data_IF_235838143154
#
_entry.id   IF_235838143154
#
_cell.length_a   1.000
_cell.length_b   1.000
_cell.length_c   1.000
_cell.angle_alpha   90.00
_cell.angle_beta   90.00
_cell.angle_gamma   90.00
#
_symmetry.space_group_name_H-M   'P 1'
#
loop_
_entity.id
_entity.type
_entity.pdbx_description
1 polymer ?
#
# COMPACT_ATOMS: atom_id res chain seq x y z
N UNK A 1 0.36 -35.35 -8.23
CA UNK A 1 0.54 -34.54 -7.15
C UNK A 1 1.57 -33.63 -6.77
N UNK A 2 1.61 -32.60 -5.86
CA UNK A 2 2.67 -31.76 -4.93
C UNK A 2 2.27 -32.37 -3.66
N UNK A 3 3.64 -33.08 -3.12
CA UNK A 3 3.46 -33.67 -1.78
C UNK A 3 2.96 -32.57 -0.53
N UNK A 4 2.69 -32.96 0.03
CA UNK A 4 1.81 -32.34 1.60
C UNK A 4 3.71 -31.52 2.33
N UNK A 5 4.17 -32.13 2.36
CA UNK A 5 5.84 -31.66 2.41
C UNK A 5 5.74 -30.28 1.53
N UNK A 6 6.21 -30.58 0.06
CA UNK A 6 6.60 -29.13 -0.66
C UNK A 6 5.23 -28.43 -0.82
N UNK A 7 4.15 -28.53 -0.21
CA UNK A 7 2.78 -27.33 -0.08
C UNK A 7 3.36 -26.45 1.30
N UNK A 8 4.42 -27.26 1.72
CA UNK A 8 4.76 -26.54 3.49
C UNK A 8 5.58 -25.40 2.97
N UNK A 9 6.80 -25.91 2.17
CA UNK A 9 7.37 -24.84 1.82
C UNK A 9 6.99 -23.46 0.74
N UNK A 10 6.67 -23.76 0.15
CA UNK A 10 5.70 -22.65 -0.93
C UNK A 10 4.79 -21.93 0.16
N UNK A 11 4.00 -22.54 1.32
CA UNK A 11 3.25 -21.66 2.15
C UNK A 11 4.71 -20.79 2.61
N UNK A 12 5.37 -21.31 3.42
CA UNK A 12 6.13 -20.99 4.12
C UNK A 12 7.15 -19.44 3.20
N UNK A 13 7.47 -19.68 2.46
CA UNK A 13 7.78 -18.80 1.23
C UNK A 13 6.90 -17.98 1.39
N UNK A 14 5.98 -18.00 0.77
CA UNK A 14 4.76 -16.83 0.68
C UNK A 14 4.69 -16.23 1.69
N UNK A 15 4.35 -16.59 3.11
CA UNK A 15 4.64 -16.22 3.94
C UNK A 15 5.27 -14.92 4.29
N UNK A 16 6.27 -15.57 4.06
CA UNK A 16 7.94 -14.70 4.56
C UNK A 16 7.95 -13.49 3.44
N UNK A 17 7.62 -14.09 2.19
CA UNK A 17 7.42 -12.96 1.05
C UNK A 17 6.14 -11.71 1.83
N UNK A 18 5.58 -12.21 2.34
CA UNK A 18 4.56 -11.30 2.42
C UNK A 18 4.48 -10.42 4.04
N UNK A 19 5.41 -11.11 4.58
CA UNK A 19 5.43 -10.11 5.66
C UNK A 19 6.84 -9.53 5.48
N UNK A 20 7.86 -9.46 4.48
CA UNK A 20 8.72 -8.70 4.14
C UNK A 20 7.84 -7.32 3.52
N UNK A 21 6.76 -7.61 2.23
CA UNK A 21 5.76 -6.85 1.27
C UNK A 21 5.44 -6.11 2.55
N UNK A 22 5.07 -6.22 3.60
CA UNK A 22 4.19 -5.07 4.58
C UNK A 22 5.33 -4.47 4.87
N UNK A 23 6.35 -5.01 5.36
CA UNK A 23 7.03 -4.21 6.17
C UNK A 23 7.63 -3.27 5.18
N UNK A 24 7.60 -3.47 3.96
CA UNK A 24 7.88 -2.40 2.46
C UNK A 24 7.14 -1.32 2.73
N UNK A 25 5.92 -1.67 2.56
CA UNK A 25 4.92 -0.80 2.65
C UNK A 25 4.82 -0.12 3.92
N UNK A 26 4.92 -0.39 5.31
CA UNK A 26 5.47 0.44 6.19
C UNK A 26 6.39 1.30 6.19
N UNK A 27 7.82 0.78 5.76
CA UNK A 27 8.98 1.69 5.21
C UNK A 27 8.66 3.08 4.35
N UNK A 28 7.74 2.30 3.29
CA UNK A 28 7.47 3.15 1.87
C UNK A 28 6.69 5.01 2.97
N UNK A 29 5.77 3.80 3.61
CA UNK A 29 4.98 5.30 4.41
C UNK A 29 5.64 6.10 5.22
N UNK A 30 6.54 5.81 5.82
CA UNK A 30 7.91 6.47 6.63
C UNK A 30 8.31 7.54 5.56
N UNK A 31 9.37 6.75 4.33
CA UNK A 31 9.74 7.31 3.90
C UNK A 31 9.52 8.57 2.41
N UNK A 32 7.95 8.24 2.72
CA UNK A 32 7.08 9.13 2.09
C UNK A 32 6.54 10.69 2.97
N UNK A 33 6.31 10.33 4.44
CA UNK A 33 6.02 10.87 5.70
C UNK A 33 7.28 11.93 6.35
N UNK A 34 8.54 11.39 5.51
CA UNK A 34 9.98 12.28 6.21
C UNK A 34 9.93 12.43 5.07
N UNK A 35 9.68 13.33 4.24
CA UNK A 35 9.84 13.40 2.79
C UNK A 35 11.09 12.82 2.33
N UNK A 36 11.75 11.83 2.29
CA UNK A 36 13.10 11.59 1.84
C UNK A 36 13.14 10.56 0.97
N UNK A 37 11.82 10.67 -0.41
CA UNK A 37 11.97 10.03 -1.58
C UNK A 37 12.73 10.33 -2.37
N UNK A 38 12.85 11.39 -2.46
CA UNK A 38 13.94 12.03 -3.55
C UNK A 38 15.62 12.11 -2.75
N UNK A 39 15.89 11.81 -1.92
CA UNK A 39 17.25 12.39 -1.12
C UNK A 39 18.29 11.37 -2.12
N UNK A 40 18.02 10.30 -2.81
CA UNK A 40 19.14 9.53 -3.40
C UNK A 40 18.65 9.82 -5.14
N UNK A 41 19.09 10.96 -5.34
CA UNK A 41 18.92 11.37 -6.90
C UNK A 41 19.53 10.31 -8.06
N UNK A 42 20.42 9.95 -8.10
CA UNK A 42 20.91 9.19 -8.79
C UNK A 42 20.33 7.71 -8.42
N UNK A 43 20.15 7.01 -9.99
CA UNK A 43 19.52 5.92 -10.22
C UNK A 43 20.57 5.02 -10.67
N UNK A 44 21.45 4.42 -9.54
CA UNK A 44 22.26 3.25 -9.79
C UNK A 44 21.68 1.99 -9.72
N UNK A 45 20.76 0.67 -10.18
CA UNK A 45 20.36 -0.18 -9.71
C UNK A 45 20.71 -1.36 -9.41
N UNK A 46 22.42 -1.57 -9.81
CA UNK A 46 23.19 -2.53 -8.95
C UNK A 46 24.45 -1.65 -8.49
N UNK A 47 24.58 -0.48 -8.84
CA UNK A 47 25.78 -0.01 -7.79
C UNK A 47 25.93 0.71 -6.83
N UNK A 48 24.20 1.29 -6.93
CA UNK A 48 23.53 1.92 -5.17
C UNK A 48 23.38 0.80 -4.22
N UNK A 49 24.01 -0.41 -4.43
CA UNK A 49 23.61 -1.33 -3.07
C UNK A 49 24.70 -0.89 -1.75
N UNK A 50 25.53 -0.06 -1.54
CA UNK A 50 26.39 -0.17 -0.80
C UNK A 50 26.23 2.05 -0.51
N UNK A 51 26.02 2.26 1.15
CA UNK A 51 25.79 3.41 1.22
C UNK A 51 27.00 4.10 1.14
N UNK A 52 27.12 5.56 1.41
CA UNK A 52 28.57 6.66 1.57
C UNK A 52 28.87 5.67 2.73
N UNK A 53 30.44 4.78 2.55
CA UNK A 53 31.12 4.05 3.70
C UNK A 53 32.05 5.30 4.59
N UNK A 54 32.57 6.51 4.24
CA UNK A 54 33.26 7.52 4.44
C UNK A 54 32.63 8.84 4.42
N UNK A 55 33.52 9.92 5.05
CA UNK A 55 32.51 11.23 5.24
C UNK A 55 33.07 11.73 3.74
N UNK A 56 34.07 11.20 3.04
CA UNK A 56 34.26 11.92 1.96
C UNK A 56 32.98 11.96 0.80
N UNK A 57 32.79 10.44 0.62
CA UNK A 57 31.62 10.19 -0.25
C UNK A 57 30.02 10.83 0.63
N UNK A 58 30.11 10.77 1.92
CA UNK A 58 29.00 11.83 2.34
C UNK A 58 28.77 12.81 1.90
N UNK A 59 30.08 13.70 1.64
CA UNK A 59 30.05 15.21 1.28
C UNK A 59 29.67 14.77 -0.50
N UNK A 60 30.40 14.19 -1.28
CA UNK A 60 30.04 13.93 -2.39
C UNK A 60 28.05 13.70 -2.66
N UNK A 61 27.96 12.90 -1.75
CA UNK A 61 26.49 12.63 -2.31
C UNK A 61 25.55 13.54 -1.92
N UNK A 62 26.15 14.29 -0.61
CA UNK A 62 25.15 16.00 -0.52
C UNK A 62 25.04 17.10 -1.16
N UNK A 63 26.01 17.11 -1.66
CA UNK A 63 26.73 17.95 -3.22
C UNK A 63 26.08 17.92 -4.35
N UNK A 64 25.84 16.13 -3.99
CA UNK A 64 25.09 15.80 -5.68
C UNK A 64 23.65 16.22 -5.38
N UNK A 65 23.51 16.03 -4.45
CA UNK A 65 21.92 16.33 -4.00
C UNK A 65 21.80 17.77 -3.59
N UNK A 66 22.47 18.43 -3.86
CA UNK A 66 21.95 20.31 -3.44
C UNK A 66 21.74 20.99 -4.67
N UNK A 67 22.30 19.97 -6.33
CA UNK A 67 21.90 20.60 -7.28
C UNK A 67 20.39 20.24 -7.73
N UNK A 68 19.50 19.67 -6.80
CA UNK A 68 18.62 18.89 -7.29
C UNK A 68 17.25 20.23 -6.73
N UNK A 69 15.74 20.07 -7.36
CA UNK A 69 15.01 21.14 -6.94
C UNK A 69 14.45 21.25 -5.45
N UNK A 70 14.71 19.70 -4.60
CA UNK A 70 13.97 19.36 -3.66
C UNK A 70 14.93 20.30 -2.44
N UNK A 71 16.25 20.16 -2.46
CA UNK A 71 17.51 21.05 -1.50
C UNK A 71 17.20 22.52 -2.21
N UNK A 72 17.23 22.89 -3.23
CA UNK A 72 17.35 24.23 -3.39
C UNK A 72 16.14 25.18 -3.23
N UNK A 73 14.91 24.49 -3.01
CA UNK A 73 13.32 24.77 -3.20
C UNK A 73 12.66 25.08 -1.73
N UNK A 74 13.35 23.63 -0.98
CA UNK A 74 12.26 23.06 0.06
C UNK A 74 13.59 22.80 1.28
N UNK A 75 15.01 22.63 1.30
CA UNK A 75 15.66 21.61 2.07
C UNK A 75 16.91 22.51 1.82
N UNK A 76 17.05 24.33 1.40
CA UNK A 76 18.42 24.82 1.64
C UNK A 76 19.07 25.30 2.82
N UNK A 77 18.63 24.82 4.20
CA UNK A 77 19.34 24.34 4.91
C UNK A 77 19.59 23.96 6.10
N UNK A 78 19.30 22.61 4.97
CA UNK A 78 20.06 21.07 5.75
C UNK A 78 21.55 21.17 5.80
N UNK A 79 21.69 20.30 7.06
CA UNK A 79 22.68 19.86 7.51
C UNK A 79 23.04 18.69 6.85
N UNK A 80 24.54 18.35 6.45
CA UNK A 80 24.27 16.87 6.34
C UNK A 80 24.45 15.62 7.11
N UNK A 81 23.91 15.90 8.70
CA UNK A 81 23.26 14.99 9.44
C UNK A 81 21.68 14.72 8.99
N UNK A 82 21.27 16.04 8.97
CA UNK A 82 19.77 16.16 8.17
C UNK A 82 19.60 14.98 7.08
N UNK A 83 20.39 15.18 6.40
CA UNK A 83 20.66 14.58 4.76
C UNK A 83 20.90 13.37 5.28
N UNK A 84 21.82 13.18 5.86
CA UNK A 84 21.88 11.44 6.20
C UNK A 84 20.61 10.65 6.88
N UNK A 85 19.60 11.35 7.78
CA UNK A 85 18.38 10.67 7.89
C UNK A 85 17.86 10.50 6.94
N UNK A 86 17.12 11.58 6.08
CA UNK A 86 16.58 10.91 4.82
C UNK A 86 17.01 10.28 3.89
N UNK A 87 18.21 10.12 3.81
CA UNK A 87 19.21 9.16 2.84
C UNK A 87 18.66 7.95 3.34
N UNK A 88 18.62 7.78 4.93
CA UNK A 88 18.70 6.22 5.02
C UNK A 88 17.71 5.61 5.01
N UNK A 89 16.68 6.70 4.83
CA UNK A 89 14.83 5.79 4.91
C UNK A 89 14.57 5.65 3.10
N UNK A 90 15.01 6.46 1.97
CA UNK A 90 15.25 5.80 0.99
C UNK A 90 16.16 4.87 0.74
N UNK A 91 17.25 4.83 1.21
CA UNK A 91 18.32 3.54 1.43
C UNK A 91 17.61 2.38 1.83
N UNK A 92 16.85 2.15 2.78
CA UNK A 92 16.36 1.34 3.67
C UNK A 92 15.65 0.48 3.16
N UNK A 93 14.33 1.32 1.95
CA UNK A 93 13.28 1.18 1.10
C UNK A 93 13.75 0.67 0.34
N UNK A 94 14.63 1.39 -0.76
CA UNK A 94 15.69 0.94 -2.27
C UNK A 94 15.75 -0.36 -1.85
N UNK A 95 16.94 -0.66 -0.44
CA UNK A 95 17.54 -1.89 -0.50
C UNK A 95 16.28 -2.98 -0.39
N UNK A 96 15.48 -2.60 0.44
CA UNK A 96 14.13 -4.01 0.71
C UNK A 96 13.31 -4.24 -0.32
N UNK A 97 13.56 -3.14 -1.44
CA UNK A 97 12.82 -3.26 -2.68
C UNK A 97 13.77 -4.49 -3.65
N UNK A 98 15.01 -4.24 -3.52
CA UNK A 98 15.99 -5.27 -4.60
C UNK A 98 15.69 -6.95 -3.56
N UNK A 99 15.76 -7.02 -2.21
CA UNK A 99 15.75 -8.17 -1.43
C UNK A 99 14.33 -9.42 -1.60
N UNK A 100 13.31 -8.14 -1.75
CA UNK A 100 12.56 -8.48 -2.43
C UNK A 100 12.47 -9.49 -3.90
N UNK A 101 12.87 -8.57 -4.73
CA UNK A 101 13.29 -9.63 -5.83
C UNK A 101 13.81 -11.02 -6.08
N UNK A 102 14.78 -10.56 -4.85
CA UNK A 102 15.98 -11.71 -4.88
C UNK A 102 15.53 -12.51 -4.05
N UNK A 103 14.35 -12.71 -2.95
CA UNK A 103 13.35 -13.78 -2.02
C UNK A 103 12.38 -14.13 -3.04
N UNK A 104 12.02 -13.42 -4.46
CA UNK A 104 11.36 -14.21 -5.19
C UNK A 104 11.68 -15.06 -6.56
N UNK A 105 12.59 -14.38 -6.74
CA UNK A 105 13.63 -15.18 -8.08
C UNK A 105 14.10 -16.86 -7.26
N UNK A 106 14.60 -16.50 -6.27
CA UNK A 106 15.52 -17.72 -6.13
C UNK A 106 14.80 -18.45 -5.25
N UNK A 107 13.76 -18.25 -4.53
CA UNK A 107 13.04 -19.38 -4.57
C UNK A 107 12.17 -20.00 -5.29
N UNK A 108 11.91 -19.12 -6.58
CA UNK A 108 10.83 -19.75 -7.83
C UNK A 108 11.66 -20.73 -8.32
N UNK A 109 12.98 -20.23 -8.99
CA UNK A 109 13.57 -20.80 -9.72
C UNK A 109 13.99 -22.43 -9.15
N UNK A 110 14.36 -22.22 -7.61
CA UNK A 110 14.30 -23.84 -7.06
C UNK A 110 13.24 -24.44 -7.29
N UNK A 111 12.11 -24.20 -7.09
CA UNK A 111 10.54 -24.80 -7.03
C UNK A 111 10.35 -25.13 -8.45
N UNK A 112 11.07 -24.67 -9.48
CA UNK A 112 11.10 -24.34 -10.63
C UNK A 112 11.62 -25.92 -10.86
N UNK A 113 12.79 -25.97 -10.53
CA UNK A 113 13.60 -26.94 -10.96
C UNK A 113 13.23 -28.10 -10.12
N UNK A 114 12.98 -28.33 -9.18
CA UNK A 114 12.49 -29.47 -8.55
C UNK A 114 11.30 -29.79 -8.96
N UNK A 115 10.55 -29.59 -10.24
CA UNK A 115 8.99 -30.03 -10.57
C UNK A 115 8.06 -29.63 -8.91
N UNK A 116 8.55 -28.45 -8.33
CA UNK A 116 7.05 -28.99 -6.77
C UNK A 116 6.09 -27.48 -7.39
N UNK A 117 6.27 -27.22 -9.07
CA UNK A 117 4.71 -26.03 -9.28
C UNK A 117 4.03 -27.08 -10.57
N UNK A 118 3.07 -26.79 -10.18
CA UNK A 118 2.37 -27.34 -11.44
C UNK A 118 2.07 -26.20 -12.19
N UNK A 119 1.69 -26.23 -14.00
CA UNK A 119 1.20 -25.29 -14.95
C UNK A 119 0.31 -23.84 -14.32
N UNK A 120 -0.23 -24.08 -13.79
CA UNK A 120 -1.63 -23.22 -12.88
C UNK A 120 -0.83 -22.22 -11.78
N UNK A 121 0.00 -22.91 -11.27
CA UNK A 121 1.06 -22.42 -10.11
C UNK A 121 1.81 -21.43 -10.50
N UNK A 122 2.72 -21.95 -11.96
CA UNK A 122 4.07 -21.48 -12.44
C UNK A 122 3.28 -19.89 -12.96
N UNK A 123 1.75 -20.34 -13.76
CA UNK A 123 1.11 -19.13 -14.48
C UNK A 123 1.32 -17.73 -13.43
N UNK A 124 0.42 -18.04 -12.08
CA UNK A 124 0.37 -17.14 -11.18
C UNK A 124 1.31 -16.59 -10.45
N UNK A 125 2.50 -17.05 -10.11
CA UNK A 125 3.86 -17.12 -9.69
C UNK A 125 4.32 -15.73 -11.08
N UNK A 126 4.28 -16.17 -12.28
CA UNK A 126 4.93 -15.05 -13.29
C UNK A 126 3.93 -14.04 -13.31
N UNK A 127 3.04 -14.21 -13.58
CA UNK A 127 1.98 -13.13 -13.12
C UNK A 127 2.31 -12.12 -12.08
N UNK A 128 2.71 -12.60 -10.58
CA UNK A 128 3.02 -12.50 -9.25
C UNK A 128 4.68 -11.39 -9.47
N UNK A 129 5.50 -12.31 -10.39
CA UNK A 129 6.58 -11.50 -10.93
C UNK A 129 6.44 -10.25 -11.78
N UNK A 130 5.69 -10.22 -12.93
CA UNK A 130 4.92 -9.02 -13.69
C UNK A 130 4.82 -7.90 -12.87
N UNK A 131 4.29 -8.53 -12.23
CA UNK A 131 3.25 -6.99 -11.02
C UNK A 131 4.43 -7.04 -10.03
N UNK A 132 5.73 -7.38 -9.67
CA UNK A 132 6.58 -6.74 -8.95
C UNK A 132 7.84 -6.46 -9.79
N UNK A 133 7.90 -6.51 -10.94
CA UNK A 133 8.56 -5.71 -12.38
C UNK A 133 7.76 -4.21 -12.55
N UNK A 134 6.34 -4.33 -12.70
CA UNK A 134 5.97 -3.43 -12.51
C UNK A 134 6.18 -2.32 -11.55
N UNK A 135 5.90 -3.13 -10.15
CA UNK A 135 6.12 -1.55 -8.69
C UNK A 135 7.48 -1.75 -8.94
N UNK A 136 8.14 -2.00 -9.18
CA UNK A 136 9.87 -1.27 -9.71
C UNK A 136 9.54 0.35 -10.54
N UNK A 137 9.26 -0.20 -11.66
CA UNK A 137 9.35 0.19 -12.93
C UNK A 137 8.69 2.28 -12.40
N UNK A 138 7.20 1.56 -11.48
CA UNK A 138 6.74 2.78 -10.74
C UNK A 138 7.00 3.28 -10.05
N UNK A 139 7.87 2.46 -8.97
CA UNK A 139 8.51 2.95 -8.21
C UNK A 139 9.99 4.54 -8.88
N UNK A 140 10.44 3.57 -9.63
CA UNK A 140 11.39 4.25 -10.59
C UNK A 140 10.30 5.72 -11.34
N UNK A 141 9.58 5.48 -11.63
CA UNK A 141 9.07 6.76 -12.49
C UNK A 141 7.89 7.51 -11.59
N UNK A 142 7.91 7.33 -10.41
CA UNK A 142 7.08 8.11 -9.22
C UNK A 142 8.42 9.39 -8.87
N UNK A 143 9.62 8.46 -8.52
CA UNK A 143 11.05 9.06 -8.18
C UNK A 143 11.18 10.45 -9.33
N UNK A 144 11.53 9.92 -10.42
CA UNK A 144 11.31 10.98 -12.05
C UNK A 144 10.61 11.89 -11.81
N UNK A 145 9.54 12.22 -11.11
CA UNK A 145 8.46 13.45 -11.23
C UNK A 145 8.97 14.38 -10.25
N UNK A 146 9.17 14.08 -9.70
CA UNK A 146 10.02 15.03 -8.27
C UNK A 146 11.32 15.66 -8.70
N UNK A 147 12.31 15.19 -9.64
CA UNK A 147 13.71 15.48 -10.12
C UNK A 147 13.96 16.41 -10.85
N UNK A 148 12.90 16.59 -11.44
CA UNK A 148 13.31 18.03 -12.76
C UNK A 148 13.00 19.06 -12.60
N UNK A 149 11.53 19.95 -12.05
CA UNK A 149 11.09 20.69 -12.12
C UNK A 149 10.35 21.14 -10.80
N UNK A 150 10.33 20.28 -10.39
CA UNK A 150 9.11 20.57 -9.20
C UNK A 150 9.37 19.24 -7.78
N UNK A 151 9.75 19.89 -6.92
CA UNK A 151 10.52 19.43 -6.01
C UNK A 151 9.13 18.38 -5.01
N UNK A 152 8.13 17.43 -5.58
CA UNK A 152 6.81 17.11 -5.05
C UNK A 152 6.91 16.15 -6.21
N UNK A 153 6.72 14.73 -5.47
CA UNK A 153 6.48 13.44 -5.99
C UNK A 153 4.60 13.58 -6.62
N UNK A 154 4.55 12.99 -7.78
CA UNK A 154 3.06 13.71 -8.50
C UNK A 154 2.04 11.90 -7.48
N UNK A 155 1.43 12.41 -7.32
CA UNK A 155 0.26 12.50 -6.44
C UNK A 155 -0.34 10.82 -7.04
N UNK A 156 -0.85 10.91 -8.36
CA UNK A 156 -1.03 10.32 -8.98
C UNK A 156 -0.25 8.76 -9.15
N UNK A 157 1.22 9.17 -9.31
CA UNK A 157 2.31 8.51 -9.40
C UNK A 157 2.46 7.49 -7.76
N UNK A 158 2.14 8.47 -7.43
CA UNK A 158 2.00 7.63 -5.90
C UNK A 158 0.84 7.05 -5.65
N UNK A 159 -0.28 7.09 -5.98
CA UNK A 159 -1.42 6.57 -5.88
C UNK A 159 -1.14 4.96 -6.62
N UNK A 160 -1.05 5.00 -8.09
CA UNK A 160 -0.37 3.91 -8.88
C UNK A 160 0.48 2.54 -8.18
N UNK A 161 1.40 3.35 -7.83
CA UNK A 161 2.22 2.50 -7.11
C UNK A 161 1.95 1.88 -5.55
N UNK A 162 1.05 2.50 -4.59
CA UNK A 162 0.55 1.38 -3.73
C UNK A 162 -0.53 1.58 -3.97
N UNK A 163 -1.22 1.33 -4.79
CA UNK A 163 -2.52 0.37 -5.30
C UNK A 163 -1.47 -0.82 -5.71
N UNK A 164 -0.72 -1.03 -6.61
CA UNK A 164 0.24 -2.04 -7.02
C UNK A 164 1.02 -2.75 -6.07
N UNK A 165 1.17 -2.50 -4.78
CA UNK A 165 1.24 -2.80 -3.68
C UNK A 165 0.55 -3.77 -3.07
N UNK A 166 -0.52 -3.07 -2.75
CA UNK A 166 -1.96 -3.85 -2.41
C UNK A 166 -2.51 -4.98 -2.85
N UNK A 167 -2.10 -4.50 -4.25
CA UNK A 167 -2.75 -6.18 -5.10
C UNK A 167 -1.73 -7.03 -5.27
N UNK A 168 -0.31 -6.37 -5.14
CA UNK A 168 0.88 -7.58 -5.12
C UNK A 168 0.66 -8.65 -3.53
N UNK A 169 0.13 -7.21 -2.69
CA UNK A 169 -0.10 -8.20 -1.22
C UNK A 169 -1.38 -9.22 -1.30
N UNK A 170 -2.55 -8.71 -1.64
CA UNK A 170 -3.99 -9.43 -2.00
C UNK A 170 -3.40 -10.50 -2.93
N UNK A 171 -2.60 -11.03 -3.81
CA UNK A 171 -2.27 -11.97 -4.69
C UNK A 171 -1.53 -12.87 -4.26
N UNK A 172 -0.55 -12.17 -3.47
CA UNK A 172 0.26 -13.03 -2.92
C UNK A 172 -0.25 -13.94 -1.68
N UNK A 173 -1.05 -13.33 -0.84
CA UNK A 173 -2.42 -14.16 -0.17
C UNK A 173 -3.18 -14.75 -0.56
N UNK A 174 -3.65 -14.68 -1.64
CA UNK A 174 -5.04 -15.81 -2.42
C UNK A 174 -4.23 -16.76 -3.16
N UNK A 175 -3.17 -16.63 -3.65
CA UNK A 175 -2.03 -18.00 -3.69
C UNK A 175 -1.67 -18.67 -2.57
N UNK A 176 -0.86 -17.95 -1.52
CA UNK A 176 -1.22 -19.23 -0.04
C UNK A 176 -2.35 -19.85 0.07
N UNK A 177 -3.19 -19.12 0.24
CA UNK A 177 -4.44 -19.54 0.55
C UNK A 177 -4.90 -20.65 -0.73
N UNK A 178 -5.04 -20.55 -1.61
CA UNK A 178 -4.92 -21.28 -2.86
C UNK A 178 -4.24 -22.94 -2.53
N UNK A 179 -3.55 -22.39 -2.36
CA UNK A 179 -2.33 -23.92 -1.95
C UNK A 179 -2.58 -24.20 -0.05
N UNK A 180 -2.75 -23.59 0.51
CA UNK A 180 -3.41 -24.39 1.81
C UNK A 180 -4.49 -24.86 2.06
N UNK A 181 -5.70 -24.66 0.89
CA UNK A 181 -6.97 -25.28 1.14
C UNK A 181 -7.33 -25.58 -1.02
N UNK A 182 -6.89 -26.75 -1.27
CA UNK A 182 -6.70 -27.19 -2.69
C UNK A 182 -8.17 -27.33 -2.80
N UNK A 183 -9.16 -27.72 -2.19
CA UNK A 183 -10.68 -28.55 -2.15
C UNK A 183 -11.52 -27.59 -3.20
N UNK A 184 -11.70 -27.52 -4.07
CA UNK A 184 -12.48 -26.89 -5.26
C UNK A 184 -13.79 -27.55 -5.22
N UNK A 185 -14.20 -28.35 -4.80
CA UNK A 185 -15.78 -29.39 -4.81
C UNK A 185 -16.67 -29.09 -3.85
N UNK A 186 -16.81 -27.42 -2.98
CA UNK A 186 -17.52 -26.91 -2.81
C UNK A 186 -19.10 -25.69 -3.49
N UNK A 187 -19.55 -26.03 -3.21
CA UNK A 187 -20.47 -24.69 -3.90
C UNK A 187 -20.29 -23.44 -3.26
N UNK A 188 -20.01 -22.98 -4.14
CA UNK A 188 -19.52 -21.24 -3.90
C UNK A 188 -21.08 -20.56 -2.98
N UNK A 189 -20.73 -19.98 -1.98
CA UNK A 189 -21.41 -18.91 -1.75
C UNK A 189 -21.89 -17.85 -2.90
N UNK A 190 -22.01 -17.99 -3.77
CA UNK A 190 -22.53 -16.82 -4.59
C UNK A 190 -22.92 -15.64 -4.22
N UNK A 191 -24.12 -15.68 -3.83
CA UNK A 191 -25.06 -15.08 -3.54
C UNK A 191 -24.42 -13.48 -2.30
N UNK A 192 -23.28 -14.14 -1.73
CA UNK A 192 -22.45 -13.18 -0.67
C UNK A 192 -20.93 -12.59 -1.76
N UNK A 193 -20.67 -13.18 -3.00
CA UNK A 193 -19.70 -12.17 -3.57
C UNK A 193 -19.96 -11.26 -4.65
N UNK A 194 -21.49 -10.60 -4.95
CA UNK A 194 -21.23 -9.31 -5.12
C UNK A 194 -21.18 -8.07 -4.21
N UNK A 195 -21.63 -8.86 -2.44
CA UNK A 195 -21.46 -7.73 -1.55
C UNK A 195 -19.74 -7.67 -1.21
N UNK A 196 -18.62 -8.90 -1.13
CA UNK A 196 -17.66 -8.40 -0.90
C UNK A 196 -16.80 -8.00 -1.74
N UNK A 197 -17.04 -8.03 -3.69
CA UNK A 197 -16.75 -7.43 -4.44
C UNK A 197 -16.65 -6.12 -4.59
N UNK A 198 -17.83 -5.47 -3.64
CA UNK A 198 -18.09 -4.08 -3.68
C UNK A 198 -17.76 -3.21 -2.84
N UNK A 199 -17.67 -3.82 -1.88
CA UNK A 199 -16.77 -3.70 -0.44
C UNK A 199 -14.57 -3.64 -1.09
N UNK A 200 -14.62 -4.63 -1.61
CA UNK A 200 -13.43 -4.53 -2.68
C UNK A 200 -12.61 -3.43 -3.36
N UNK A 201 -13.94 -3.00 -3.90
CA UNK A 201 -14.13 -2.16 -5.13
C UNK A 201 -14.19 -0.79 -4.60
N UNK A 202 -14.57 -0.73 -3.41
CA UNK A 202 -14.50 0.80 -2.86
C UNK A 202 -13.12 0.96 -2.21
N UNK A 203 -13.13 -0.16 -0.79
CA UNK A 203 -11.86 -0.68 -0.35
C UNK A 203 -10.50 0.34 -1.76
N UNK A 204 -10.14 -0.61 -2.81
CA UNK A 204 -9.09 0.27 -3.72
C UNK A 204 -9.55 1.70 -3.73
N UNK A 205 -10.94 2.11 -4.21
CA UNK A 205 -10.53 3.75 -4.68
C UNK A 205 -10.56 4.27 -3.23
N UNK A 206 -10.89 3.69 -1.98
CA UNK A 206 -10.56 4.58 -1.10
C UNK A 206 -8.92 4.21 -0.55
N UNK A 207 -7.92 3.50 -1.10
CA UNK A 207 -6.78 3.36 -1.03
C UNK A 207 -5.86 4.59 -2.23
N UNK A 208 -6.78 5.05 -2.74
CA UNK A 208 -6.92 5.91 -4.25
C UNK A 208 -6.77 7.11 -3.55
N UNK A 209 -7.60 7.68 -2.71
CA UNK A 209 -7.80 8.81 -2.50
C UNK A 209 -7.32 8.83 -0.95
N UNK A 210 -6.73 8.08 -0.05
CA UNK A 210 -5.71 8.13 0.82
C UNK A 210 -4.51 8.60 0.64
N UNK A 211 -4.39 7.52 -1.43
CA UNK A 211 -2.53 8.29 -1.60
C UNK A 211 -2.73 9.66 -1.89
N UNK A 212 -3.79 9.90 -2.60
CA UNK A 212 -4.20 11.61 -2.68
C UNK A 212 -3.99 12.67 -2.03
N UNK A 213 -4.61 12.04 -0.72
CA UNK A 213 -4.48 12.75 0.58
C UNK A 213 -2.91 13.04 0.99
N UNK A 214 -2.55 11.61 1.49
CA UNK A 214 -1.10 11.87 1.53
C UNK A 214 -0.12 12.71 0.46
N UNK A 215 -0.10 12.10 -1.37
CA UNK A 215 0.64 12.89 -2.09
C UNK A 215 0.09 14.45 -2.35
N UNK A 216 -0.30 15.13 -1.53
CA UNK A 216 -1.07 16.41 -1.77
C UNK A 216 -0.83 17.29 -0.46
N UNK A 217 -0.33 16.37 0.24
CA UNK A 217 0.09 16.91 1.80
C UNK A 217 -0.77 16.99 2.35
N UNK A 218 -2.78 17.03 2.31
CA UNK A 218 -3.70 17.31 2.79
C UNK A 218 -3.71 17.49 4.79
N UNK A 219 -2.74 16.08 4.76
CA UNK A 219 -3.33 16.16 6.32
C UNK A 219 -2.80 17.38 7.37
N UNK A 220 -2.43 18.17 6.78
CA UNK A 220 -2.13 19.66 7.70
C UNK A 220 -3.57 20.77 7.53
N UNK A 221 -4.59 20.53 6.62
CA UNK A 221 -5.61 21.28 6.30
C UNK A 221 -6.74 20.92 7.11
N UNK A 222 -8.33 21.58 7.06
CA UNK A 222 -8.94 21.13 7.53
C UNK A 222 -9.54 19.83 8.79
N UNK A 223 -8.74 19.80 9.84
CA UNK A 223 -8.65 18.78 10.93
C UNK A 223 -9.26 18.80 11.95
N UNK A 224 -10.89 19.16 11.32
CA UNK A 224 -11.96 18.75 11.83
C UNK A 224 -12.99 17.77 11.43
N UNK A 225 -13.84 17.16 12.91
CA UNK A 225 -14.22 15.83 12.65
C UNK A 225 -15.66 16.15 13.22
N UNK A 226 -16.76 15.96 13.12
CA UNK A 226 -17.38 15.12 11.79
C UNK A 226 -17.48 16.38 10.59
N UNK A 227 -17.69 17.41 10.87
CA UNK A 227 -18.05 18.78 10.17
C UNK A 227 -16.38 19.08 9.54
N UNK A 228 -16.19 19.68 8.25
CA UNK A 228 -15.17 20.36 7.60
C UNK A 228 -15.41 21.67 7.12
N UNK A 229 -14.58 22.61 7.75
CA UNK A 229 -14.82 24.13 8.10
C UNK A 229 -16.82 24.27 8.59
N UNK A 230 -17.07 23.77 9.41
CA UNK A 230 -18.19 24.01 10.44
C UNK A 230 -19.44 23.64 9.06
N UNK A 231 -19.39 22.98 8.18
CA UNK A 231 -20.23 22.31 7.35
C UNK A 231 -19.92 20.57 6.93
N UNK A 232 -21.17 19.98 6.93
CA UNK A 232 -21.50 18.27 6.24
C UNK A 232 -20.68 18.51 4.77
N UNK A 233 -21.08 19.49 3.74
CA UNK A 233 -20.53 19.79 2.44
C UNK A 233 -19.80 21.19 2.54
N UNK A 234 -18.36 20.89 2.58
CA UNK A 234 -17.76 22.31 2.74
C UNK A 234 -17.92 23.21 1.19
N UNK A 235 -17.89 24.57 1.49
CA UNK A 235 -17.63 25.71 -0.24
C UNK A 235 -16.65 25.05 -0.21
N UNK A 236 -16.36 25.13 -1.99
CA UNK A 236 -15.43 25.40 -2.84
C UNK A 236 -14.65 23.34 -3.60
N UNK A 237 -15.91 22.85 -3.00
CA UNK A 237 -15.52 21.43 -4.10
C UNK A 237 -15.42 21.25 -5.23
N UNK A 238 -15.92 22.62 -6.02
CA UNK A 238 -16.17 22.41 -7.77
C UNK A 238 -15.36 24.20 -7.79
N UNK A 239 -14.57 24.32 -7.36
CA UNK A 239 -13.90 25.74 -7.55
C UNK A 239 -12.42 25.28 -8.72
N UNK A 240 -12.63 24.30 -9.36
CA UNK A 240 -11.41 23.90 -10.04
C UNK A 240 -12.13 23.81 -11.60
N UNK A 241 -12.04 24.35 -13.00
CA UNK A 241 -12.19 24.25 -14.11
C UNK A 241 -11.05 23.35 -15.67
N UNK A 242 -11.51 22.24 -15.35
CA UNK A 242 -12.71 21.40 -16.10
C UNK A 242 -13.46 20.77 -14.69
N UNK A 243 -14.56 20.88 -14.48
CA UNK A 243 -15.33 20.58 -13.23
C UNK A 243 -14.72 18.98 -13.25
N UNK A 244 -14.62 18.25 -13.78
CA UNK A 244 -13.38 17.02 -12.95
C UNK A 244 -12.16 16.88 -12.46
N UNK A 245 -11.80 17.98 -12.69
CA UNK A 245 -10.10 18.65 -12.00
C UNK A 245 -10.52 18.22 -10.75
N UNK A 246 -12.01 18.97 -10.09
CA UNK A 246 -11.91 19.00 -8.67
C UNK A 246 -11.85 17.42 -8.45
N UNK A 247 -12.27 16.30 -8.99
CA UNK A 247 -11.96 14.87 -8.20
C UNK A 247 -10.49 14.49 -7.99
N UNK A 248 -9.71 15.26 -8.97
CA UNK A 248 -8.15 14.66 -9.30
C UNK A 248 -7.33 15.57 -8.34
N UNK A 249 -7.32 16.76 -8.41
CA UNK A 249 -6.37 17.93 -7.94
C UNK A 249 -6.74 19.10 -6.96
N UNK A 250 -8.50 18.73 -6.76
CA UNK A 250 -9.03 19.97 -5.62
C UNK A 250 -8.51 19.08 -3.86
N UNK A 251 -8.09 19.43 -3.48
CA UNK A 251 -7.10 19.32 -2.22
C UNK A 251 -8.53 19.14 -0.95
N UNK A 252 -9.20 20.02 -1.40
CA UNK A 252 -10.84 19.84 -0.44
C UNK A 252 -11.68 18.90 -1.20
N UNK A 253 -12.09 18.59 -2.08
CA UNK A 253 -12.65 17.72 -2.55
C UNK A 253 -12.41 16.02 -2.47
N UNK A 254 -10.87 15.81 -2.75
CA UNK A 254 -9.94 15.19 -2.07
C UNK A 254 -10.89 14.43 -0.44
N UNK A 255 -9.82 15.70 0.32
CA UNK A 255 -10.08 15.04 1.37
C UNK A 255 -11.33 14.43 1.76
N UNK A 256 -12.44 15.29 1.25
CA UNK A 256 -14.08 15.14 1.48
C UNK A 256 -14.71 13.65 0.94
N UNK A 257 -14.25 13.55 0.09
CA UNK A 257 -14.55 12.38 -0.99
C UNK A 257 -13.55 11.01 0.04
N UNK A 258 -12.68 11.37 0.60
CA UNK A 258 -11.70 10.05 1.16
C UNK A 258 -12.65 10.34 2.22
N UNK A 259 -12.84 11.36 3.14
CA UNK A 259 -13.52 11.09 4.36
C UNK A 259 -15.16 10.04 3.87
N UNK A 260 -15.96 10.57 3.34
CA UNK A 260 -17.01 9.91 2.59
C UNK A 260 -17.27 8.64 2.26
N UNK A 261 -15.79 8.32 1.63
CA UNK A 261 -15.77 6.66 1.18
C UNK A 261 -15.46 5.94 2.69
N UNK A 262 -14.49 6.39 3.30
CA UNK A 262 -14.05 5.73 4.46
C UNK A 262 -15.52 5.40 5.64
N UNK A 263 -16.59 6.18 5.63
CA UNK A 263 -18.07 5.80 6.29
C UNK A 263 -18.76 5.43 5.50
N UNK A 264 -18.79 5.48 4.33
CA UNK A 264 -19.53 4.35 3.66
C UNK A 264 -19.17 3.14 4.02
N UNK A 265 -17.63 2.59 3.58
CA UNK A 265 -17.11 0.95 4.03
C UNK A 265 -17.60 1.09 5.14
N UNK A 266 -17.37 1.49 6.16
CA UNK A 266 -17.92 1.05 7.53
C UNK A 266 -19.04 0.84 7.39
N UNK A 267 -19.71 1.41 6.86
CA UNK A 267 -21.74 1.02 6.71
C UNK A 267 -21.55 -0.36 6.21
N UNK A 268 -20.87 -0.06 4.97
CA UNK A 268 -21.13 -1.85 3.78
C UNK A 268 -20.67 -2.79 4.90
N UNK A 269 -19.49 -2.46 5.67
CA UNK A 269 -18.75 -3.90 5.90
C UNK A 269 -19.80 -3.98 7.51
N UNK A 270 -20.41 -3.42 8.07
CA UNK A 270 -21.40 -3.74 9.00
C UNK A 270 -22.51 -4.26 8.59
N UNK A 271 -23.39 -3.95 7.49
CA UNK A 271 -24.05 -4.92 7.07
C UNK A 271 -23.72 -5.97 6.17
N UNK A 272 -22.69 -5.97 5.65
CA UNK A 272 -22.36 -7.21 5.63
C UNK A 272 -22.32 -7.85 5.94
N UNK A 273 -21.53 -7.85 7.38
CA UNK A 273 -20.92 -8.70 8.77
C UNK A 273 -22.60 -9.34 9.16
N UNK A 274 -23.99 -8.40 9.22
CA UNK A 274 -24.98 -9.01 9.65
C UNK A 274 -25.23 -10.63 8.55
N UNK A 275 -24.95 -10.10 7.26
CA UNK A 275 -25.38 -11.41 6.06
C UNK A 275 -24.26 -12.24 6.93
N UNK A 276 -23.21 -12.60 6.88
CA UNK A 276 -22.21 -13.02 7.41
C UNK A 276 -22.39 -14.31 8.78
N UNK A 277 -23.25 -13.66 9.66
CA UNK A 277 -23.61 -13.99 11.16
C UNK A 277 -24.68 -15.67 11.24
N UNK A 278 -25.50 -15.28 10.51
CA UNK A 278 -26.44 -16.46 10.01
C UNK A 278 -25.64 -17.78 9.29
N UNK A 279 -24.28 -17.48 8.53
CA UNK A 279 -23.91 -18.76 7.95
C UNK A 279 -23.32 -19.74 8.62
N UNK A 280 -22.40 -19.03 9.75
CA UNK A 280 -21.57 -20.63 10.44
C UNK A 280 -20.98 -19.49 11.33
N UNK A 281 -20.70 -20.22 12.83
CA UNK A 281 -19.49 -19.37 13.82
C UNK A 281 -18.10 -18.86 13.00
N UNK A 282 -17.88 -19.90 12.22
CA UNK A 282 -16.41 -18.91 11.60
C UNK A 282 -16.53 -17.93 10.66
N UNK A 283 -17.88 -17.75 9.95
CA UNK A 283 -17.88 -16.87 8.70
C UNK A 283 -18.71 -15.32 10.30
N UNK A 284 -19.13 -15.81 10.94
CA UNK A 284 -19.44 -15.00 12.34
C UNK A 284 -18.45 -14.05 12.98
N UNK A 285 -17.34 -14.84 13.17
CA UNK A 285 -16.07 -14.29 13.50
C UNK A 285 -15.26 -13.70 12.34
N UNK A 286 -15.29 -14.48 11.34
CA UNK A 286 -15.12 -13.00 10.01
C UNK A 286 -15.55 -12.03 9.76
N UNK A 287 -16.70 -11.47 10.12
CA UNK A 287 -18.06 -10.64 10.64
C UNK A 287 -17.50 -9.55 11.35
N UNK A 288 -16.94 -9.96 12.24
CA UNK A 288 -17.06 -9.36 13.94
C UNK A 288 -15.12 -8.69 13.57
N UNK A 289 -14.69 -9.44 13.24
CA UNK A 289 -12.77 -9.51 12.94
C UNK A 289 -12.76 -7.69 11.68
N UNK A 290 -13.73 -8.12 10.72
CA UNK A 290 -13.98 -7.10 9.96
C UNK A 290 -14.53 -5.50 10.46
N UNK A 291 -15.45 -5.75 11.08
CA UNK A 291 -16.57 -4.48 12.12
C UNK A 291 -14.95 -4.19 12.94
N UNK A 292 -14.80 -4.79 13.88
CA UNK A 292 -13.49 -4.63 14.68
C UNK A 292 -12.69 -3.49 13.64
N UNK A 293 -12.01 -4.25 13.00
CA UNK A 293 -11.13 -3.60 11.95
C UNK A 293 -11.43 -2.32 11.44
N UNK A 294 -13.14 -2.64 10.67
CA UNK A 294 -12.90 -1.41 10.06
C UNK A 294 -13.68 0.51 11.15
N UNK A 295 -13.93 -0.48 12.17
CA UNK A 295 -14.11 0.54 13.03
C UNK A 295 -12.39 1.15 13.86
N UNK A 296 -11.66 0.34 14.05
CA UNK A 296 -10.18 1.25 14.79
C UNK A 296 -10.16 1.66 13.23
N UNK A 297 -9.96 1.66 12.07
CA UNK A 297 -9.83 2.47 10.82
C UNK A 297 -10.28 3.33 10.66
N UNK A 298 -11.57 3.55 10.91
CA UNK A 298 -12.18 5.08 11.10
C UNK A 298 -11.61 5.93 11.99
N UNK A 299 -11.26 5.46 13.37
CA UNK A 299 -11.06 5.89 14.49
C UNK A 299 -9.99 6.64 14.36
N UNK A 300 -8.60 5.71 14.00
CA UNK A 300 -7.53 6.03 13.70
C UNK A 300 -7.23 7.31 12.61
N UNK A 301 -8.07 7.16 11.61
CA UNK A 301 -8.15 7.96 10.79
C UNK A 301 -8.72 9.45 11.25
N UNK A 302 -9.76 9.73 11.88
CA UNK A 302 -10.26 10.36 13.10
C UNK A 302 -8.62 11.47 13.46
N UNK A 303 -8.56 10.22 14.42
CA UNK A 303 -7.42 11.02 15.15
C UNK A 303 -6.22 11.71 14.06
N UNK A 304 -6.14 10.74 13.64
CA UNK A 304 -4.67 10.95 12.55
C UNK A 304 -4.99 12.74 11.81
N UNK A 305 -6.62 12.36 11.40
CA UNK A 305 -6.78 14.21 10.54
C UNK A 305 -6.79 15.19 11.63
N UNK A 306 -7.24 15.01 13.37
CA UNK A 306 -7.12 16.24 14.06
C UNK A 306 -5.91 16.01 14.61
N UNK A 307 -5.21 15.42 14.71
CA UNK A 307 -3.56 15.85 14.95
C UNK A 307 -2.66 15.84 13.97
N UNK A 308 -3.37 16.58 12.84
CA UNK A 308 -2.58 17.06 11.57
C UNK A 308 -1.52 16.11 11.20
N UNK A 309 -2.17 15.09 10.78
CA UNK A 309 -1.41 13.19 10.46
C UNK A 309 0.43 13.26 10.61
N UNK A 310 0.43 13.25 12.34
CA UNK A 310 1.59 12.54 12.34
C UNK A 310 2.02 11.91 12.33
N UNK A 311 3.72 11.25 12.10
CA UNK A 311 4.29 10.19 11.55
C UNK A 311 4.06 8.76 11.91
N UNK A 312 3.63 8.58 12.97
CA UNK A 312 3.51 7.25 13.65
C UNK A 312 1.75 6.93 13.40
N UNK A 313 0.94 8.03 13.75
CA UNK A 313 -0.16 7.88 13.65
C UNK A 313 -0.96 7.70 11.52
N UNK A 314 -0.48 8.25 10.98
CA UNK A 314 -0.53 8.40 9.43
C UNK A 314 0.40 6.69 8.94
N UNK A 315 1.24 6.57 9.58
CA UNK A 315 1.85 5.13 9.51
C UNK A 315 1.12 3.68 9.85
N UNK A 316 0.87 3.99 10.88
CA UNK A 316 -0.54 3.15 11.67
C UNK A 316 -1.92 2.97 10.45
N UNK A 317 -2.35 3.94 10.85
CA UNK A 317 -3.62 3.73 9.85
C UNK A 317 -3.40 3.15 8.27
N UNK A 318 -2.31 2.99 7.51
CA UNK A 318 -1.89 3.02 6.07
C UNK A 318 -1.74 1.59 6.43
N UNK A 319 -1.01 0.77 7.74
CA UNK A 319 -0.59 -0.26 7.98
C UNK A 319 -1.99 -1.25 8.60
N UNK A 320 -2.90 -0.60 9.18
CA UNK A 320 -4.35 -1.04 9.57
C UNK A 320 -5.12 -1.21 8.30
N UNK A 321 -4.95 -0.24 7.18
CA UNK A 321 -5.56 -0.86 6.05
C UNK A 321 -4.76 -2.39 5.40
N UNK A 322 -4.04 -2.37 5.29
CA UNK A 322 -3.17 -3.42 5.00
C UNK A 322 -4.04 -5.27 5.96
N UNK A 323 -4.01 -5.12 7.06
CA UNK A 323 -4.65 -5.69 7.60
C UNK A 323 -5.92 -5.76 7.15
N UNK A 324 -7.16 -4.90 6.89
CA UNK A 324 -8.40 -4.88 6.50
C UNK A 324 -8.13 -5.60 5.54
N UNK A 325 -7.59 -5.57 4.65
CA UNK A 325 -7.40 -6.15 2.71
C UNK A 325 -7.26 -7.76 2.66
N UNK A 326 -6.23 -8.70 3.91
CA UNK A 326 -6.21 -9.20 4.09
C UNK A 326 -7.06 -9.98 4.87
N UNK A 327 -7.91 -9.57 5.99
CA UNK A 327 -9.36 -10.11 5.89
C UNK A 327 -10.34 -10.26 5.26
N UNK A 328 -10.34 -9.07 4.21
CA UNK A 328 -11.57 -8.94 3.07
C UNK A 328 -11.18 -10.50 2.35
N UNK A 329 -9.57 -10.58 1.89
CA UNK A 329 -9.27 -11.61 0.99
C UNK A 329 -9.24 -12.91 1.59
N UNK A 330 -8.92 -12.93 3.03
CA UNK A 330 -9.41 -14.31 3.60
C UNK A 330 -10.97 -14.64 3.56
N UNK A 331 -12.19 -13.12 3.77
CA UNK A 331 -13.65 -13.65 3.99
C UNK A 331 -14.11 -13.95 2.74
N UNK A 332 -13.59 -13.00 1.49
CA UNK A 332 -13.29 -13.28 -0.31
C UNK A 332 -13.14 -15.09 -0.02
N UNK A 333 -12.13 -15.45 0.17
CA UNK A 333 -11.41 -17.22 -0.24
C UNK A 333 -12.67 -17.84 0.23
N UNK A 334 -12.96 -17.90 1.71
CA UNK A 334 -13.66 -18.58 2.34
C UNK A 334 -15.29 -18.67 1.71
N UNK A 335 -15.75 -17.16 1.23
CA UNK A 335 -16.90 -17.64 0.46
C UNK A 335 -16.77 -18.45 -0.76
N UNK A 336 -15.56 -18.15 -1.55
CA UNK A 336 -15.64 -18.92 -2.86
C UNK A 336 -15.60 -20.32 -2.58
N UNK A 337 -14.92 -20.99 -1.50
CA UNK A 337 -14.80 -22.39 -1.67
C UNK A 337 -15.41 -22.68 -0.31
N UNK A 338 -16.43 -22.17 0.39
CA UNK A 338 -17.10 -22.67 1.30
C UNK A 338 -16.82 -23.19 2.41
N UNK A 339 -15.49 -22.18 3.26
CA UNK A 339 -14.97 -23.25 4.43
C UNK A 339 -15.16 -22.33 5.74
#
# INVERSE_FOLDING_TARGET
>A
MVSKKQNIYLINWLNFSLVVIILMVIIGAITRLTQSGLSISDWRPVMGIFPPLNESQWNEAFDYYKEFPEFKKLNFNMTLNDYKTIYFWEYLHRILGRFIGLLFIFPFVYFLSRKFLNSSLIKSLLLLFSLGVLQGFMGWYMVKSGLVNNPYISHFRLAAHLSIAFIIIAYVYWIKMSIMYPDKNKKSLQKYNHSINFILFLFFIQIVYGAFTAGLKIGNYWNTFPLMEGQFIPYGLWDLEPAYSNLLNNKKMIQFIHRAIGIFLLISIYLFSFKLKDLSLDFNLKGRNLVTAISCQVFLGIVTLISKAPLVLAASHQFLAVIILLLLMNTKHSLKYKR
#
